data_IF_072394113521
#
_entry.id   IF_072394113521
#
_cell.length_a   1.000
_cell.length_b   1.000
_cell.length_c   1.000
_cell.angle_alpha   90.00
_cell.angle_beta   90.00
_cell.angle_gamma   90.00
#
_symmetry.space_group_name_H-M   'P 1'
#
loop_
_entity.id
_entity.type
_entity.pdbx_description
1 polymer ?
#
# COMPACT_ATOMS: atom_id res chain seq x y z
N UNK A 1 -15.25 -4.61 7.33
CA UNK A 1 -14.41 -5.37 7.60
C UNK A 1 -13.62 -5.15 8.72
N UNK A 2 -12.84 -6.25 9.66
CA UNK A 2 -12.07 -6.52 10.72
C UNK A 2 -10.83 -6.33 11.00
N UNK A 3 -10.69 -5.10 10.84
CA UNK A 3 -9.36 -4.31 10.77
C UNK A 3 -8.28 -5.90 12.03
N UNK A 4 -8.93 -5.87 12.95
CA UNK A 4 -8.50 -6.73 13.66
C UNK A 4 -7.99 -8.09 13.48
N UNK A 5 -8.53 -9.18 12.18
CA UNK A 5 -7.95 -10.11 12.00
C UNK A 5 -7.03 -9.87 10.68
N UNK A 6 -6.46 -8.73 10.88
CA UNK A 6 -5.43 -8.65 9.71
C UNK A 6 -4.34 -9.47 9.68
N UNK A 7 -3.61 -10.08 8.94
CA UNK A 7 -2.62 -10.91 8.81
C UNK A 7 -1.21 -10.23 8.23
N UNK A 8 -0.19 -10.43 9.19
CA UNK A 8 1.34 -9.93 8.14
C UNK A 8 1.42 -11.04 7.57
N UNK A 9 2.13 -11.21 6.36
CA UNK A 9 2.72 -12.18 6.07
C UNK A 9 3.78 -11.91 5.40
N UNK A 10 4.35 -10.78 5.34
CA UNK A 10 5.83 -10.26 5.00
C UNK A 10 5.81 -8.89 5.83
N UNK A 11 6.98 -8.64 6.72
CA UNK A 11 7.58 -7.18 6.77
C UNK A 11 8.96 -7.53 7.04
N UNK A 12 9.54 -6.29 6.21
CA UNK A 12 11.35 -6.00 5.84
C UNK A 12 11.13 -4.12 6.07
N UNK A 13 12.48 -4.06 6.69
CA UNK A 13 12.95 -3.30 7.13
C UNK A 13 14.10 -2.44 6.55
N UNK A 14 14.07 -1.64 6.03
CA UNK A 14 15.70 -1.12 5.68
C UNK A 14 15.94 0.33 6.28
N UNK A 15 16.46 1.15 7.42
CA UNK A 15 16.63 1.92 8.23
C UNK A 15 15.69 2.02 9.17
N UNK A 16 15.20 3.39 9.62
CA UNK A 16 14.15 4.14 10.27
C UNK A 16 13.03 3.94 9.08
N UNK A 17 12.77 4.47 8.10
CA UNK A 17 12.02 4.75 7.01
C UNK A 17 11.13 3.90 6.13
N UNK A 18 12.16 3.23 5.42
CA UNK A 18 12.11 2.18 3.91
C UNK A 18 11.16 0.96 4.73
N UNK A 19 10.82 0.41 4.22
CA UNK A 19 9.93 -0.61 4.87
C UNK A 19 8.89 -1.33 3.52
N UNK A 20 8.77 -2.42 3.62
CA UNK A 20 7.78 -3.61 2.67
C UNK A 20 7.42 -4.54 3.72
N UNK A 21 5.58 -4.33 3.08
CA UNK A 21 4.96 -5.40 4.52
C UNK A 21 3.54 -5.85 3.26
N UNK A 22 3.19 -6.77 3.52
CA UNK A 22 2.40 -7.17 2.80
C UNK A 22 1.52 -8.18 3.95
N UNK A 23 -0.02 -7.86 3.77
CA UNK A 23 -1.02 -8.15 4.57
C UNK A 23 -2.33 -9.35 3.67
N UNK A 24 -2.87 -10.00 4.55
CA UNK A 24 -4.24 -10.49 4.45
C UNK A 24 -5.33 -10.30 5.42
N UNK A 25 -6.39 -9.58 5.08
CA UNK A 25 -7.58 -9.50 5.95
C UNK A 25 -9.02 -10.31 5.34
N UNK A 26 -9.80 -10.92 5.94
CA UNK A 26 -10.76 -11.58 5.96
C UNK A 26 -11.66 -10.88 4.93
N UNK A 27 -12.37 -10.74 4.25
CA UNK A 27 -13.17 -10.18 3.38
C UNK A 27 -14.61 -10.81 2.62
N UNK A 28 -15.72 -10.16 3.38
CA UNK A 28 -16.79 -10.98 2.83
C UNK A 28 -17.89 -9.68 2.46
N UNK A 29 -18.08 -9.71 1.32
CA UNK A 29 -18.75 -8.69 0.19
C UNK A 29 -20.69 -8.75 0.77
N UNK A 30 -20.37 -9.57 1.61
CA UNK A 30 -21.73 -9.40 2.45
C UNK A 30 -21.93 -8.96 3.65
N UNK A 31 -21.37 -9.01 4.44
CA UNK A 31 -21.12 -8.40 5.64
C UNK A 31 -20.07 -6.54 5.43
N UNK A 32 -18.96 -6.98 4.96
CA UNK A 32 -18.41 -5.86 4.73
C UNK A 32 -18.20 -4.75 3.50
N UNK A 33 -19.17 -4.97 2.77
CA UNK A 33 -20.10 -4.52 1.69
C UNK A 33 -18.84 -4.27 0.58
N UNK A 34 -19.26 -3.48 -0.54
CA UNK A 34 -18.30 -3.13 -1.73
C UNK A 34 -17.03 -3.32 -1.54
N UNK A 35 -16.24 -4.33 -2.53
CA UNK A 35 -14.74 -3.93 -1.77
C UNK A 35 -14.32 -2.49 -3.07
N UNK A 36 -14.81 -2.35 -3.75
CA UNK A 36 -14.29 -0.81 -4.56
C UNK A 36 -14.53 0.67 -3.61
N UNK A 37 -15.58 0.32 -2.67
CA UNK A 37 -16.00 1.13 -1.93
C UNK A 37 -15.35 1.66 -0.96
N UNK A 38 -14.84 0.12 -0.40
CA UNK A 38 -14.01 -0.14 1.11
C UNK A 38 -12.60 0.37 0.51
N UNK A 39 -12.12 -0.10 -0.59
CA UNK A 39 -10.59 0.05 -1.33
C UNK A 39 -10.84 1.73 -1.28
N UNK A 40 -11.23 2.54 -1.65
CA UNK A 40 -11.79 3.86 -1.92
C UNK A 40 -11.33 4.95 -0.24
N UNK A 41 -12.42 4.42 0.66
CA UNK A 41 -12.45 4.88 1.94
C UNK A 41 -10.89 4.44 2.35
N UNK A 42 -10.10 3.05 2.36
CA UNK A 42 -8.92 2.92 2.73
C UNK A 42 -8.20 4.02 2.16
N UNK A 43 -7.98 4.52 0.83
CA UNK A 43 -6.89 5.09 0.36
C UNK A 43 -7.49 6.61 0.80
N UNK A 44 -8.80 7.25 1.14
CA UNK A 44 -8.74 8.37 1.88
C UNK A 44 -8.58 8.58 2.96
N UNK A 45 -9.01 7.29 4.02
CA UNK A 45 -7.94 6.99 5.14
C UNK A 45 -6.54 7.50 5.50
N UNK A 46 -6.01 7.19 4.22
CA UNK A 46 -4.45 6.74 4.56
C UNK A 46 -3.95 8.21 4.12
N UNK A 47 -4.87 9.01 3.05
CA UNK A 47 -4.18 10.08 2.72
C UNK A 47 -4.36 11.32 3.60
N UNK A 48 -5.39 11.31 4.45
CA UNK A 48 -6.02 12.09 5.17
C UNK A 48 -5.58 12.22 6.72
N UNK A 49 -5.11 10.57 6.90
CA UNK A 49 -4.44 10.27 8.53
C UNK A 49 -2.63 10.76 7.90
N UNK A 50 -2.31 11.22 6.45
CA UNK A 50 -1.00 11.42 6.45
C UNK A 50 -0.99 13.46 6.88
N UNK A 51 -1.98 13.77 5.86
CA UNK A 51 -2.60 15.19 5.69
C UNK A 51 -2.45 15.95 7.48
N UNK A 52 -3.08 14.98 8.29
CA UNK A 52 -3.23 15.31 9.34
C UNK A 52 -2.11 15.79 10.34
N UNK A 53 -0.47 14.22 9.78
CA UNK A 53 0.55 14.02 10.40
C UNK A 53 1.39 14.96 10.09
N UNK A 54 0.69 14.90 8.66
CA UNK A 54 2.56 15.79 8.13
C UNK A 54 1.95 17.30 7.91
N UNK A 55 1.68 18.02 9.19
CA UNK A 55 0.67 19.48 8.52
C UNK A 55 1.50 20.26 8.11
N UNK A 56 2.88 19.84 7.92
CA UNK A 56 3.71 21.09 6.77
C UNK A 56 4.41 20.73 5.77
N UNK A 57 4.19 19.19 5.31
CA UNK A 57 4.09 18.61 3.95
C UNK A 57 3.43 19.51 3.05
N UNK A 58 4.16 19.20 2.03
CA UNK A 58 3.11 19.02 0.48
C UNK A 58 2.54 17.59 -0.19
N UNK A 59 1.46 16.69 -0.01
CA UNK A 59 1.11 15.88 0.18
C UNK A 59 0.86 15.54 -1.95
N UNK A 60 1.10 14.68 -2.50
CA UNK A 60 0.57 14.60 -3.63
C UNK A 60 0.05 12.86 -4.05
N UNK A 61 -0.88 12.47 -4.85
CA UNK A 61 -1.59 11.27 -4.67
C UNK A 61 -1.71 10.85 -5.71
N UNK A 62 -1.87 9.38 -6.48
CA UNK A 62 -1.94 8.91 -7.44
C UNK A 62 -2.78 7.81 -7.15
N UNK A 63 -3.79 7.60 -8.11
CA UNK A 63 -4.05 5.94 -8.28
C UNK A 63 -3.88 5.30 -10.05
N UNK A 64 -3.57 4.11 -9.81
CA UNK A 64 -3.53 3.53 -10.94
C UNK A 64 -3.60 1.78 -10.62
N UNK A 65 -3.18 1.13 -12.16
CA UNK A 65 -3.39 -0.50 -11.22
C UNK A 65 -1.77 -0.89 -11.79
N UNK A 66 -1.21 -1.93 -11.49
CA UNK A 66 -0.35 -2.32 -10.88
C UNK A 66 -0.47 -3.97 -11.58
N UNK A 67 0.07 -4.51 -12.45
CA UNK A 67 0.39 -5.97 -12.59
C UNK A 67 1.57 -6.48 -12.37
N UNK A 68 0.85 -7.88 -11.13
CA UNK A 68 2.13 -8.86 -10.49
C UNK A 68 2.15 -10.23 -11.07
N UNK A 69 2.52 -10.37 -11.84
CA UNK A 69 2.77 -12.37 -12.17
C UNK A 69 0.69 -12.62 -12.83
N UNK A 70 0.35 -11.60 -13.45
CA UNK A 70 -1.09 -11.71 -14.18
C UNK A 70 -2.09 -11.29 -13.11
N UNK A 71 -1.75 -11.26 -11.69
CA UNK A 71 -2.73 -10.73 -11.08
C UNK A 71 -2.68 -8.82 -10.88
N UNK A 72 -3.76 -8.44 -11.59
CA UNK A 72 -3.77 -6.61 -10.99
C UNK A 72 -4.59 -6.57 -10.37
N UNK A 73 -3.66 -5.38 -9.47
CA UNK A 73 -3.59 -4.71 -8.25
C UNK A 73 -4.54 -3.36 -8.49
N UNK A 74 -5.13 -2.65 -7.55
CA UNK A 74 -5.34 -1.03 -7.82
C UNK A 74 -3.83 -0.66 -6.87
N UNK A 75 -3.73 0.15 -7.50
CA UNK A 75 -2.31 0.71 -6.63
C UNK A 75 -2.32 2.28 -6.18
N UNK A 76 -2.35 2.76 -4.77
CA UNK A 76 -2.57 4.33 -4.80
C UNK A 76 -1.09 4.77 -4.59
N UNK A 77 -0.31 6.01 -4.61
CA UNK A 77 0.46 6.30 -4.69
C UNK A 77 0.39 7.60 -3.66
N UNK A 78 1.07 8.09 -2.84
CA UNK A 78 1.39 9.09 -1.61
C UNK A 78 2.92 9.42 -1.82
N UNK A 79 2.84 10.73 -2.36
CA UNK A 79 4.29 11.79 -2.19
C UNK A 79 4.25 12.42 -1.21
N UNK A 80 4.75 12.46 -0.22
CA UNK A 80 5.15 13.54 0.76
C UNK A 80 6.39 14.02 0.85
N UNK A 81 5.82 15.54 0.81
CA UNK A 81 7.99 16.43 0.67
C UNK A 81 7.54 17.44 1.40
N UNK A 82 8.28 16.81 2.83
CA UNK A 82 8.66 18.05 4.10
C UNK A 82 9.86 19.04 3.33
N UNK A 83 9.50 19.88 3.54
CA UNK A 83 10.36 21.02 3.20
C UNK A 83 12.00 20.83 3.87
N UNK A 84 13.24 21.22 3.40
CA UNK A 84 14.32 21.54 3.98
C UNK A 84 14.39 19.31 5.05
N UNK A 85 13.65 18.63 5.16
CA UNK A 85 13.79 17.67 6.13
C UNK A 85 13.72 16.31 5.34
N UNK A 86 12.55 15.95 4.69
CA UNK A 86 12.49 15.26 4.22
C UNK A 86 11.49 14.38 2.99
N UNK A 87 11.70 14.29 2.04
CA UNK A 87 10.68 13.44 0.94
C UNK A 87 10.77 11.54 0.97
N UNK A 88 9.20 11.26 0.85
CA UNK A 88 9.33 9.86 0.35
C UNK A 88 7.80 9.68 0.07
N UNK A 89 8.13 8.31 -0.24
CA UNK A 89 7.17 7.83 -1.20
C UNK A 89 6.10 6.72 -0.71
N UNK A 90 5.07 6.44 -0.44
CA UNK A 90 4.55 5.27 0.10
C UNK A 90 3.79 5.20 -1.04
N UNK A 91 3.51 3.68 -0.89
CA UNK A 91 2.65 2.88 -1.95
C UNK A 91 1.72 1.88 -1.41
N UNK A 92 0.32 2.07 -2.28
CA UNK A 92 -0.28 0.77 -1.16
C UNK A 92 -0.85 0.17 -2.24
N UNK A 93 -0.63 -0.95 -2.58
CA UNK A 93 -1.51 -1.92 -3.46
C UNK A 93 -2.27 -2.89 -2.66
N UNK A 94 -3.49 -3.05 -3.35
CA UNK A 94 -4.27 -3.90 -2.81
C UNK A 94 -5.16 -4.56 -4.09
N UNK A 95 -5.74 -5.72 -3.35
CA UNK A 95 -6.58 -7.02 -4.37
C UNK A 95 -7.30 -7.83 -3.47
N UNK A 96 -8.88 -8.05 -3.96
CA UNK A 96 -9.68 -8.78 -3.37
C UNK A 96 -9.40 -10.21 -4.28
N UNK A 97 -8.55 -11.28 -3.67
CA UNK A 97 -8.25 -12.33 -4.00
C UNK A 97 -8.31 -13.58 -2.79
N UNK A 98 -9.51 -14.35 -3.86
CA UNK A 98 -9.64 -16.01 -2.79
C UNK A 98 -10.39 -15.45 -1.44
N UNK A 99 -11.44 -14.38 -1.66
CA UNK A 99 -11.65 -14.02 -0.43
C UNK A 99 -10.86 -12.94 1.08
N UNK A 100 -10.04 -12.97 0.36
CA UNK A 100 -8.82 -11.88 1.35
C UNK A 100 -8.86 -10.48 0.52
N UNK A 101 -9.11 -9.61 1.36
CA UNK A 101 -8.39 -8.32 0.65
C UNK A 101 -6.80 -8.66 1.36
N UNK A 102 -6.06 -9.33 0.36
CA UNK A 102 -4.76 -8.73 0.25
C UNK A 102 -3.96 -6.91 0.14
N UNK A 103 -3.25 -7.17 0.71
CA UNK A 103 -2.35 -5.64 0.95
C UNK A 103 -0.99 -5.78 0.75
N UNK A 104 -0.30 -5.03 -0.13
CA UNK A 104 0.69 -4.69 -0.34
C UNK A 104 1.52 -3.00 0.24
N UNK A 105 2.15 -2.82 1.05
CA UNK A 105 2.66 -1.28 1.48
C UNK A 105 3.60 -1.32 1.59
N UNK A 106 4.16 -0.88 0.71
CA UNK A 106 6.37 -0.13 1.20
C UNK A 106 6.20 1.42 1.04
N UNK A 107 7.35 1.95 2.01
CA UNK A 107 7.49 3.38 1.96
C UNK A 107 9.21 3.25 1.44
N UNK A 108 9.64 4.49 0.67
CA UNK A 108 10.73 4.75 0.19
C UNK A 108 11.10 6.14 0.38
N UNK A 109 12.58 6.19 -0.03
CA UNK A 109 13.21 7.36 0.27
C UNK A 109 13.99 8.01 -0.77
N UNK A 110 14.54 6.72 -1.12
CA UNK A 110 15.24 7.17 -2.60
C UNK A 110 14.83 5.97 -3.81
N UNK A 111 15.58 6.27 -4.54
CA UNK A 111 15.26 5.22 -6.10
C UNK A 111 15.71 4.23 -6.09
N UNK A 112 17.16 3.97 -5.52
CA UNK A 112 17.29 2.54 -5.47
C UNK A 112 16.96 1.82 -4.89
N UNK A 113 16.27 2.30 -3.50
CA UNK A 113 15.63 1.08 -2.58
C UNK A 113 14.26 1.28 -3.11
N UNK A 114 13.72 2.20 -4.03
CA UNK A 114 12.33 1.99 -4.52
C UNK A 114 12.62 0.89 -5.93
N UNK A 115 13.81 0.83 -6.57
CA UNK A 115 14.13 -0.35 -7.40
C UNK A 115 14.56 -1.64 -7.09
N UNK A 116 15.43 -1.93 -5.72
CA UNK A 116 15.37 -3.15 -5.01
C UNK A 116 13.49 -3.78 -4.67
N UNK A 117 12.66 -2.71 -4.18
CA UNK A 117 11.43 -3.20 -4.02
C UNK A 117 11.15 -3.97 -5.03
N UNK A 118 10.51 -2.77 -6.22
CA UNK A 118 9.76 -2.91 -7.65
C UNK A 118 10.20 -4.30 -8.00
N UNK A 119 11.75 -4.56 -8.26
CA UNK A 119 12.20 -5.42 -8.88
C UNK A 119 12.18 -7.03 -7.50
N UNK A 120 11.69 -7.35 -6.87
CA UNK A 120 11.03 -8.07 -6.10
C UNK A 120 9.75 -8.53 -6.07
N UNK A 121 9.19 -7.29 -5.74
CA UNK A 121 7.84 -7.46 -6.64
C UNK A 121 7.64 -7.94 -8.09
N UNK A 122 8.01 -7.30 -9.22
CA UNK A 122 7.96 -8.01 -9.80
C UNK A 122 8.45 -9.65 -10.86
N UNK A 123 9.20 -9.68 -9.45
CA UNK A 123 9.72 -11.07 -9.78
C UNK A 123 8.69 -12.32 -9.22
N UNK A 124 8.32 -11.82 -8.00
CA UNK A 124 7.13 -12.48 -7.27
C UNK A 124 6.15 -13.58 -7.80
N UNK A 125 5.48 -14.76 -7.01
CA UNK A 125 4.73 -15.41 -8.16
C UNK A 125 3.86 -15.83 -7.17
N UNK A 126 2.56 -16.18 -7.71
CA UNK A 126 1.26 -16.44 -7.16
C UNK A 126 0.80 -17.28 -7.38
N UNK A 127 0.39 -18.51 -6.27
CA UNK A 127 -0.79 -19.46 -6.72
C UNK A 127 -2.04 -19.00 -7.56
N UNK A 128 -2.12 -19.95 -8.55
CA UNK A 128 -3.25 -19.28 -9.61
C UNK A 128 -4.66 -19.83 -9.20
#
# INVERSE_FOLDING_TARGET
MNASSTVTLISAIKDKFNYFNSTITPFDTKKDGDYSVVTKELKNLVYNTMAVKMQKGVLDSATSTQEVDGIVFDKFTLSINIPQKISFKMVLMTKLYKGFQFGITYLYLDDKTKEEIETMLKNSKFDK
#
